data_IF_833371595386
#
_entry.id   IF_833371595386
#
_cell.length_a   1.000
_cell.length_b   1.000
_cell.length_c   1.000
_cell.angle_alpha   90.00
_cell.angle_beta   90.00
_cell.angle_gamma   90.00
#
_symmetry.space_group_name_H-M   'P 1'
#
loop_
_entity.id
_entity.type
_entity.pdbx_description
1 polymer ?
#
# COMPACT_ATOMS: atom_id res chain seq x y z
N UNK A 1 -1.37 -4.01 -11.78
CA UNK A 1 -1.25 -3.41 -12.75
C UNK A 1 -2.35 -2.31 -12.98
N UNK A 2 -3.48 -2.74 -11.87
CA UNK A 2 -4.61 -1.58 -12.25
C UNK A 2 -4.45 -0.76 -11.01
N UNK A 3 -3.46 -0.53 -10.02
CA UNK A 3 -2.56 0.22 -8.96
C UNK A 3 -1.90 1.46 -9.63
N UNK A 4 -1.12 0.86 -10.56
CA UNK A 4 0.14 1.62 -11.06
C UNK A 4 -0.54 2.64 -12.35
N UNK A 5 -1.64 2.00 -12.89
CA UNK A 5 -2.34 3.03 -13.39
C UNK A 5 -3.12 3.93 -12.79
N UNK A 6 -3.96 3.74 -11.71
CA UNK A 6 -4.29 4.47 -10.91
C UNK A 6 -3.31 6.01 -10.34
N UNK A 7 -2.09 5.48 -9.77
CA UNK A 7 -1.02 6.21 -9.70
C UNK A 7 -0.15 6.95 -10.47
N UNK A 8 -0.08 6.80 -11.76
CA UNK A 8 -0.19 7.35 -12.97
C UNK A 8 -1.18 8.82 -13.46
N UNK A 9 -2.37 8.09 -13.18
CA UNK A 9 -3.16 8.82 -13.51
C UNK A 9 -3.86 10.23 -12.45
N UNK A 10 -3.54 9.43 -11.43
CA UNK A 10 -3.46 10.87 -10.22
C UNK A 10 -2.70 12.06 -10.69
N UNK A 11 -1.26 11.21 -10.79
CA UNK A 11 -0.03 12.68 -10.96
C UNK A 11 -0.38 12.84 -12.08
N UNK A 12 -0.85 12.39 -12.97
CA UNK A 12 -0.71 13.40 -14.42
C UNK A 12 -2.11 14.32 -14.27
N UNK A 13 -2.98 14.05 -13.56
CA UNK A 13 -4.09 14.67 -13.10
C UNK A 13 -3.44 16.15 -12.59
N UNK A 14 -2.66 15.85 -11.23
CA UNK A 14 -1.95 16.78 -10.45
C UNK A 14 -1.08 17.88 -11.27
N UNK A 15 0.04 17.46 -11.67
CA UNK A 15 0.12 17.73 -12.58
C UNK A 15 -0.39 19.03 -14.03
N UNK A 16 -1.04 18.74 -14.18
CA UNK A 16 -1.99 19.27 -15.41
C UNK A 16 -2.89 20.43 -15.03
N UNK A 17 -3.08 20.32 -13.58
CA UNK A 17 -3.47 21.71 -12.71
C UNK A 17 -5.40 21.36 -12.98
N UNK A 18 -5.95 19.96 -13.71
CA UNK A 18 -7.30 19.52 -14.11
C UNK A 18 -8.07 19.71 -12.73
N UNK A 19 -7.46 19.37 -11.54
CA UNK A 19 -7.81 19.65 -10.03
C UNK A 19 -8.39 20.61 -10.22
N UNK A 20 -8.00 22.12 -10.37
CA UNK A 20 -8.42 23.43 -10.51
C UNK A 20 -9.68 23.84 -11.42
N UNK A 21 -9.41 23.21 -12.81
CA UNK A 21 -10.13 23.61 -14.19
C UNK A 21 -11.52 22.58 -13.70
N UNK A 22 -11.53 21.28 -13.13
CA UNK A 22 -12.66 21.00 -12.93
C UNK A 22 -13.36 21.47 -11.90
N UNK A 23 -12.58 22.03 -10.54
CA UNK A 23 -13.21 22.75 -9.89
C UNK A 23 -13.93 23.73 -10.04
N UNK A 24 -13.11 25.11 -10.86
CA UNK A 24 -13.79 25.95 -11.80
C UNK A 24 -15.04 25.74 -12.58
N UNK A 25 -15.18 24.28 -13.77
CA UNK A 25 -16.02 24.05 -14.72
C UNK A 25 -17.08 23.70 -13.65
N UNK A 26 -17.01 22.91 -12.64
CA UNK A 26 -18.05 22.35 -11.86
C UNK A 26 -18.75 23.43 -11.09
N UNK A 27 -18.00 24.23 -10.60
CA UNK A 27 -18.56 25.44 -9.76
C UNK A 27 -19.31 27.14 -10.82
N UNK A 28 -18.34 26.89 -11.88
CA UNK A 28 -19.51 27.83 -12.99
C UNK A 28 -20.54 27.17 -13.48
N UNK A 29 -20.69 25.80 -13.44
CA UNK A 29 -22.03 24.90 -13.62
C UNK A 29 -23.04 24.51 -12.52
N UNK A 30 -22.28 25.11 -11.47
CA UNK A 30 -23.28 24.97 -10.44
C UNK A 30 -23.68 26.43 -10.18
N UNK A 31 -25.22 26.66 -10.64
CA UNK A 31 -25.63 27.94 -10.60
C UNK A 31 -26.08 28.80 -8.90
N UNK A 32 -26.42 29.54 -9.24
CA UNK A 32 -26.49 30.53 -7.72
C UNK A 32 -27.38 29.97 -6.53
N UNK A 33 -27.92 28.54 -7.00
CA UNK A 33 -29.03 28.42 -6.02
C UNK A 33 -28.71 27.43 -4.83
N UNK A 34 -28.53 27.94 -3.36
CA UNK A 34 -27.54 26.99 -2.89
C UNK A 34 -27.35 25.63 -2.28
N UNK A 35 -28.78 25.28 -2.43
CA UNK A 35 -29.19 23.71 -2.67
C UNK A 35 -28.67 23.03 -3.42
N UNK A 36 -28.29 23.46 -4.76
CA UNK A 36 -27.97 23.06 -5.99
C UNK A 36 -26.40 23.04 -5.77
N UNK A 37 -25.77 24.15 -5.61
CA UNK A 37 -24.37 24.06 -4.68
C UNK A 37 -23.85 22.90 -3.99
N UNK A 38 -24.69 22.86 -3.28
CA UNK A 38 -24.73 21.61 -1.68
C UNK A 38 -24.13 20.59 -2.53
N UNK A 39 -25.31 20.16 -3.08
CA UNK A 39 -25.57 18.88 -4.23
C UNK A 39 -24.44 18.58 -5.02
N UNK A 40 -24.10 19.47 -5.65
CA UNK A 40 -22.83 19.34 -6.45
C UNK A 40 -21.47 19.20 -5.83
N UNK A 41 -21.04 19.97 -4.51
CA UNK A 41 -19.70 19.81 -4.01
C UNK A 41 -19.78 17.99 -3.31
N UNK A 42 -21.35 17.95 -2.86
CA UNK A 42 -21.31 16.46 -2.27
C UNK A 42 -20.71 15.25 -3.31
N UNK A 43 -21.45 15.47 -4.04
CA UNK A 43 -21.22 14.41 -5.51
C UNK A 43 -19.45 14.34 -5.92
N UNK A 44 -18.98 15.65 -5.90
CA UNK A 44 -18.01 15.73 -6.52
C UNK A 44 -16.74 15.29 -5.13
N UNK A 45 -17.02 15.67 -3.54
CA UNK A 45 -16.86 15.04 -3.06
C UNK A 45 -16.78 13.41 -2.64
N UNK A 46 -18.11 12.69 -2.90
CA UNK A 46 -18.23 11.50 -2.67
C UNK A 46 -17.19 11.07 -3.99
N UNK A 47 -17.31 11.37 -4.90
CA UNK A 47 -16.27 10.76 -6.37
C UNK A 47 -14.65 10.91 -6.57
N UNK A 48 -14.61 12.13 -5.43
CA UNK A 48 -13.33 11.99 -5.09
C UNK A 48 -13.10 11.03 -4.22
N UNK A 49 -13.67 10.95 -2.97
CA UNK A 49 -13.27 9.95 -2.00
C UNK A 49 -13.57 8.58 -2.20
N UNK A 50 -13.90 8.45 -3.08
CA UNK A 50 -13.92 7.07 -3.81
C UNK A 50 -12.66 6.77 -4.80
N UNK A 51 -11.91 7.91 -5.26
CA UNK A 51 -10.96 7.49 -6.07
C UNK A 51 -9.86 8.07 -5.04
N UNK A 52 -9.80 8.35 -4.37
CA UNK A 52 -8.44 9.10 -3.25
C UNK A 52 -8.43 8.17 -2.08
N UNK A 53 -9.20 7.53 -1.86
CA UNK A 53 -9.71 6.65 -0.61
C UNK A 53 -8.63 5.08 -0.74
N UNK A 54 -8.38 5.03 -2.13
CA UNK A 54 -7.60 3.83 -1.96
C UNK A 54 -5.85 4.04 -2.68
N UNK A 55 -5.49 5.22 -3.08
CA UNK A 55 -4.72 5.76 -3.92
C UNK A 55 -4.01 6.29 -2.60
N UNK A 56 -4.08 7.22 -1.59
CA UNK A 56 -3.21 7.65 -0.65
C UNK A 56 -2.54 7.15 0.55
N UNK A 57 -1.42 6.39 -0.11
CA UNK A 57 -0.06 6.03 0.32
C UNK A 57 0.66 6.94 0.62
N UNK A 58 1.93 7.46 1.36
CA UNK A 58 2.03 9.12 1.91
C UNK A 58 3.64 9.22 1.38
N UNK A 59 2.66 10.18 0.61
CA UNK A 59 3.81 11.07 -0.39
C UNK A 59 3.51 12.42 0.27
N UNK A 60 3.37 13.31 1.15
CA UNK A 60 3.39 14.12 2.01
C UNK A 60 4.33 14.77 2.88
N UNK A 61 5.79 14.25 2.38
CA UNK A 61 6.66 14.60 2.84
C UNK A 61 7.45 16.13 2.63
N UNK A 62 6.64 16.73 0.93
CA UNK A 62 7.07 17.71 0.80
C UNK A 62 6.80 19.16 1.59
N UNK A 63 5.49 19.26 2.43
CA UNK A 63 4.85 20.27 3.10
C UNK A 63 5.14 20.44 4.10
N UNK A 64 6.19 19.94 5.18
CA UNK A 64 6.43 20.42 6.03
C UNK A 64 7.97 20.53 6.31
N UNK A 65 8.41 21.59 6.72
CA UNK A 65 9.69 21.82 6.29
C UNK A 65 10.80 20.96 7.75
N UNK A 66 11.05 20.03 7.20
CA UNK A 66 11.86 19.43 8.44
C UNK A 66 12.79 20.39 9.15
N UNK A 67 12.91 20.06 10.42
CA UNK A 67 13.79 20.55 11.03
C UNK A 67 15.34 21.21 10.74
N UNK A 68 15.71 19.94 10.05
CA UNK A 68 17.34 20.15 9.07
C UNK A 68 16.99 21.23 7.75
N UNK A 69 15.98 21.17 7.45
CA UNK A 69 15.18 22.69 6.52
C UNK A 69 15.50 23.68 6.68
N UNK A 70 14.91 23.85 7.90
CA UNK A 70 15.17 25.27 8.88
C UNK A 70 16.46 25.82 9.19
N UNK A 71 17.00 24.83 9.92
CA UNK A 71 18.69 25.13 10.08
C UNK A 71 19.20 25.17 8.82
N UNK A 72 19.17 24.73 7.63
CA UNK A 72 19.61 24.56 6.21
C UNK A 72 19.36 25.98 6.03
N UNK A 73 18.34 26.50 6.07
CA UNK A 73 17.59 28.11 5.68
C UNK A 73 18.42 28.72 6.74
N UNK A 74 18.52 28.85 7.32
CA UNK A 74 19.16 29.51 8.44
C UNK A 74 20.56 29.75 8.10
N UNK A 75 21.35 28.64 7.96
CA UNK A 75 22.73 28.73 7.82
C UNK A 75 22.92 29.52 6.47
N UNK A 76 22.37 29.27 5.33
CA UNK A 76 22.38 29.89 4.20
C UNK A 76 22.21 31.22 3.78
N UNK A 77 20.90 31.55 4.59
CA UNK A 77 19.64 32.62 4.55
C UNK A 77 19.91 33.05 5.76
N UNK A 78 20.74 33.63 6.66
CA UNK A 78 20.57 34.14 7.88
C UNK A 78 20.24 35.85 7.83
N UNK A 79 19.02 35.89 9.16
CA UNK A 79 18.34 37.89 9.01
C UNK A 79 20.02 38.42 9.49
N UNK A 80 20.03 39.40 9.25
CA UNK A 80 21.09 40.86 9.66
C UNK A 80 21.19 40.43 11.04
N UNK A 81 22.40 40.72 11.53
CA UNK A 81 24.04 40.92 11.22
C UNK A 81 24.63 40.11 10.83
N UNK A 82 24.20 39.00 10.82
CA UNK A 82 25.06 37.47 10.73
C UNK A 82 25.28 37.21 9.07
N UNK A 83 26.82 36.32 9.09
CA UNK A 83 27.21 36.02 8.27
C UNK A 83 26.74 34.57 7.71
N UNK A 84 26.87 34.46 6.13
CA UNK A 84 26.85 32.85 5.86
C UNK A 84 27.38 32.25 6.61
N UNK A 85 26.89 30.40 6.92
CA UNK A 85 27.50 29.85 7.57
C UNK A 85 27.68 28.78 6.81
N UNK A 86 29.01 28.49 5.93
CA UNK A 86 28.96 27.41 4.84
C UNK A 86 29.43 26.26 5.58
N UNK A 87 30.68 25.98 6.02
CA UNK A 87 30.77 24.72 6.89
C UNK A 87 30.22 24.26 7.48
N UNK A 88 29.12 24.55 8.23
CA UNK A 88 28.14 23.94 9.15
C UNK A 88 26.86 23.61 8.56
N UNK A 89 26.44 24.63 6.94
CA UNK A 89 25.40 23.69 6.26
C UNK A 89 26.10 22.31 5.52
N UNK A 90 27.20 22.71 5.03
CA UNK A 90 27.61 20.91 4.33
C UNK A 90 28.02 20.20 5.68
N UNK A 91 28.53 20.04 6.96
CA UNK A 91 28.30 19.30 7.93
C UNK A 91 27.13 18.76 8.41
N UNK A 92 25.89 19.64 8.07
CA UNK A 92 24.72 19.27 8.11
C UNK A 92 23.72 18.22 7.22
N UNK A 93 24.35 18.73 5.83
CA UNK A 93 24.07 18.36 4.54
C UNK A 93 24.46 16.39 4.76
N UNK A 94 25.82 16.40 5.05
CA UNK A 94 26.93 15.31 5.08
C UNK A 94 25.96 14.50 6.00
N UNK A 95 25.87 14.73 7.04
CA UNK A 95 24.91 14.10 8.03
C UNK A 95 23.83 13.28 7.92
N UNK A 96 22.90 14.84 7.93
CA UNK A 96 21.12 14.36 7.48
C UNK A 96 21.00 14.80 6.46
N UNK A 97 21.40 14.70 5.26
CA UNK A 97 20.82 14.64 3.76
C UNK A 97 20.10 14.17 3.57
N UNK A 98 19.67 12.42 3.45
CA UNK A 98 19.01 11.76 3.33
C UNK A 98 17.46 11.85 3.65
N UNK A 99 17.37 12.51 5.04
CA UNK A 99 16.24 13.33 5.77
C UNK A 99 15.60 14.39 4.87
N UNK A 100 16.53 15.29 3.87
CA UNK A 100 15.81 16.82 3.73
C UNK A 100 15.22 16.24 1.88
N UNK A 101 14.40 17.83 1.44
CA UNK A 101 13.59 16.83 0.38
C UNK A 101 14.95 17.55 -1.20
N UNK A 102 15.31 16.88 -1.69
CA UNK A 102 16.08 17.46 -2.55
C UNK A 102 16.13 18.15 -3.12
N UNK A 103 14.90 18.48 -4.17
CA UNK A 103 13.94 19.57 -3.86
C UNK A 103 13.92 21.00 -3.60
N UNK A 104 13.61 21.18 -2.42
CA UNK A 104 13.62 22.61 -1.54
C UNK A 104 15.59 22.66 -1.31
N UNK A 105 16.23 21.66 -1.32
CA UNK A 105 17.14 21.55 -0.54
C UNK A 105 18.41 22.08 -1.98
N UNK A 106 18.64 21.66 -2.92
CA UNK A 106 19.13 21.86 -4.35
C UNK A 106 18.85 23.62 -4.68
N UNK A 107 17.86 24.22 -4.02
CA UNK A 107 17.23 25.52 -4.41
C UNK A 107 17.74 26.34 -3.78
N UNK A 108 18.15 26.03 -2.25
CA UNK A 108 18.69 27.06 -1.56
C UNK A 108 20.49 26.94 -1.70
N UNK A 109 21.18 26.41 -2.34
CA UNK A 109 22.69 25.79 -2.46
C UNK A 109 22.85 27.18 -3.38
N UNK A 110 23.84 27.59 -3.16
CA UNK A 110 24.40 28.68 -4.12
C UNK A 110 25.13 28.01 -5.15
N UNK A 111 25.38 28.73 -6.40
CA UNK A 111 25.58 28.29 -7.73
C UNK A 111 27.04 28.41 -7.93
N UNK A 112 27.64 28.98 -6.92
CA UNK A 112 29.06 29.40 -6.78
C UNK A 112 29.99 27.75 -6.27
N UNK A 113 29.10 26.82 -5.51
CA UNK A 113 29.81 25.88 -4.86
C UNK A 113 30.17 25.01 -5.50
N UNK A 114 31.19 24.40 -5.14
CA UNK A 114 31.67 23.61 -6.20
C UNK A 114 30.90 21.87 -6.39
N UNK A 115 30.67 21.30 -6.77
CA UNK A 115 29.91 20.15 -7.02
C UNK A 115 30.61 18.81 -5.87
N UNK A 116 31.90 19.09 -6.01
CA UNK A 116 33.07 18.30 -5.21
C UNK A 116 32.46 17.98 -3.80
N UNK A 117 32.42 19.60 -3.41
CA UNK A 117 31.77 19.58 -1.42
C UNK A 117 30.27 18.92 -1.18
N UNK A 118 29.71 18.81 -2.68
CA UNK A 118 28.39 17.65 -2.42
C UNK A 118 28.36 16.03 -2.32
N UNK A 119 29.73 16.43 -2.36
CA UNK A 119 29.89 14.57 -2.87
C UNK A 119 28.95 13.89 -1.95
N UNK A 120 29.51 13.75 -0.65
CA UNK A 120 29.14 12.87 0.56
C UNK A 120 27.37 13.00 1.00
N UNK A 121 26.68 14.37 0.04
CA UNK A 121 25.63 14.46 0.52
C UNK A 121 24.72 13.63 -0.53
N UNK A 122 25.33 13.81 -2.20
CA UNK A 122 24.90 12.73 -2.97
C UNK A 122 25.03 11.44 -2.65
N UNK A 123 25.92 10.81 -2.57
CA UNK A 123 26.40 9.81 -2.18
C UNK A 123 25.68 9.22 -1.38
N UNK A 124 25.52 9.84 -0.04
CA UNK A 124 24.30 9.60 1.11
C UNK A 124 22.81 9.32 1.38
N UNK A 125 22.36 10.26 0.06
CA UNK A 125 21.35 10.46 -0.70
C UNK A 125 20.98 9.16 -1.21
N UNK A 126 21.55 9.01 -2.72
CA UNK A 126 21.21 7.99 -3.02
C UNK A 126 21.66 6.64 -2.45
N UNK A 127 22.82 6.25 -2.06
CA UNK A 127 22.86 4.77 -0.65
C UNK A 127 21.22 4.81 -0.38
N UNK A 128 20.86 5.71 0.31
CA UNK A 128 19.43 5.58 1.24
C UNK A 128 18.52 5.62 -0.35
N UNK A 129 18.43 5.99 -1.22
CA UNK A 129 17.25 6.07 -2.03
C UNK A 129 17.25 4.26 -2.22
N UNK A 130 18.27 3.85 -3.16
CA UNK A 130 18.54 2.75 -3.27
C UNK A 130 18.21 1.51 -2.32
N UNK A 131 18.44 1.86 -0.75
CA UNK A 131 18.46 0.96 0.31
C UNK A 131 17.28 0.76 0.12
N UNK A 132 16.02 1.73 0.37
CA UNK A 132 14.58 1.77 0.29
C UNK A 132 14.02 0.64 -0.77
N UNK A 133 14.69 1.28 -1.73
CA UNK A 133 14.08 0.56 -3.67
C UNK A 133 14.51 -1.12 -3.54
N UNK A 134 15.52 -1.24 -2.88
CA UNK A 134 15.79 -2.73 -2.37
C UNK A 134 15.16 -3.36 -1.39
N UNK A 135 15.15 -2.58 -0.31
CA UNK A 135 14.28 -3.40 1.18
C UNK A 135 12.98 -3.66 0.21
N UNK A 136 12.11 -2.41 -0.38
CA UNK A 136 10.93 -2.87 -0.47
C UNK A 136 10.86 -3.93 -2.16
N UNK A 137 11.98 -4.35 -2.90
CA UNK A 137 11.66 -5.55 -3.81
C UNK A 137 12.24 -6.82 -2.83
N UNK A 138 12.71 -6.78 -1.53
CA UNK A 138 12.95 -7.81 -0.81
C UNK A 138 11.92 -8.51 -0.34
N UNK A 139 10.79 -7.14 0.27
CA UNK A 139 10.05 -7.28 0.78
C UNK A 139 8.46 -7.66 0.23
N UNK A 140 8.77 -7.37 -1.64
CA UNK A 140 7.65 -7.90 -2.35
C UNK A 140 7.87 -8.84 -2.54
N UNK A 141 8.97 -9.51 -2.91
CA UNK A 141 9.97 -10.98 -3.30
C UNK A 141 9.45 -11.80 -2.06
N UNK A 142 9.50 -11.41 -0.48
CA UNK A 142 8.87 -12.12 0.27
C UNK A 142 6.80 -12.95 0.29
N UNK A 143 6.77 -11.34 0.12
CA UNK A 143 5.16 -11.46 0.21
C UNK A 143 4.35 -12.25 -0.97
N UNK A 144 5.52 -12.43 -2.36
CA UNK A 144 4.85 -13.41 -3.34
C UNK A 144 5.32 -14.77 -2.98
N UNK A 145 6.61 -15.14 -2.11
CA UNK A 145 6.43 -16.73 -1.91
C UNK A 145 5.45 -16.97 -0.83
N UNK A 146 5.55 -16.05 0.57
CA UNK A 146 3.72 -16.30 1.30
C UNK A 146 2.88 -16.38 0.93
N UNK A 147 2.64 -15.62 -0.65
CA UNK A 147 1.56 -15.94 -1.36
C UNK A 147 0.86 -17.01 -1.82
N UNK A 148 2.06 -17.37 -2.68
CA UNK A 148 2.05 -18.88 -3.38
C UNK A 148 2.12 -20.14 -2.19
N UNK A 149 2.70 -19.95 -1.27
CA UNK A 149 2.66 -20.73 0.30
C UNK A 149 1.28 -20.65 0.62
N UNK A 150 0.61 -19.85 0.60
CA UNK A 150 -0.75 -19.66 1.09
C UNK A 150 -1.97 -20.25 0.23
N UNK A 151 -1.56 -20.55 -0.88
CA UNK A 151 -2.23 -20.62 -2.13
C UNK A 151 -2.04 -22.57 -2.39
N UNK A 152 -1.07 -22.48 -2.08
CA UNK A 152 -0.83 -23.87 -2.22
C UNK A 152 -1.49 -24.73 -0.84
N UNK A 153 -1.50 -24.15 0.18
CA UNK A 153 -1.69 -24.53 1.23
C UNK A 153 -3.29 -24.53 1.76
N UNK A 154 -4.18 -23.71 1.17
CA UNK A 154 -5.34 -23.93 1.10
C UNK A 154 -6.22 -24.66 -0.93
N UNK A 155 -5.61 -24.62 -1.27
CA UNK A 155 -5.66 -25.38 -2.71
C UNK A 155 -5.26 -27.04 -2.33
N UNK A 156 -4.12 -27.33 -1.93
CA UNK A 156 -3.36 -28.86 -1.17
C UNK A 156 -4.21 -29.04 0.23
N UNK A 157 -4.17 -28.48 1.29
CA UNK A 157 -4.36 -28.48 2.31
C UNK A 157 -3.32 -28.61 2.82
N UNK A 158 -3.11 -28.99 4.37
CA UNK A 158 -2.01 -28.97 5.00
C UNK A 158 -1.37 -30.44 4.92
N UNK A 159 -1.44 -31.38 4.49
CA UNK A 159 -1.07 -32.75 3.90
C UNK A 159 -0.96 -33.92 5.29
N UNK A 160 -1.39 -33.59 6.08
CA UNK A 160 -0.84 -33.98 7.29
C UNK A 160 -2.52 -35.32 7.25
N UNK A 161 -1.98 -36.73 7.81
CA UNK A 161 -2.93 -37.64 7.79
C UNK A 161 -4.03 -37.26 9.15
N UNK A 162 -5.53 -36.70 8.96
CA UNK A 162 -6.82 -36.46 9.56
C UNK A 162 -6.42 -34.97 9.48
N UNK A 163 -5.68 -33.84 8.69
CA UNK A 163 -6.03 -32.71 8.87
C UNK A 163 -6.38 -31.80 7.43
N UNK A 164 -6.75 -30.70 7.52
CA UNK A 164 -7.49 -30.00 6.25
C UNK A 164 -7.22 -30.46 5.10
N UNK A 165 -7.92 -30.88 4.34
CA UNK A 165 -7.90 -31.09 2.79
C UNK A 165 -8.47 -29.89 2.39
N UNK A 166 -7.78 -29.39 1.28
CA UNK A 166 -7.61 -27.97 0.11
C UNK A 166 -8.71 -27.96 -0.13
N UNK A 167 -8.67 -27.12 -1.29
CA UNK A 167 -10.02 -26.95 -2.57
C UNK A 167 -9.73 -28.37 -3.29
N UNK A 168 -8.91 -28.47 -3.71
CA UNK A 168 -9.01 -29.31 -4.38
C UNK A 168 -8.44 -31.11 -4.06
N UNK A 169 -9.65 -31.30 -2.60
CA UNK A 169 -9.88 -32.53 -2.57
C UNK A 169 -10.85 -33.20 -3.65
N UNK A 170 -10.27 -34.81 -3.27
CA UNK A 170 -11.35 -35.66 -3.76
C UNK A 170 -11.50 -36.61 -3.16
N UNK A 171 -12.75 -37.01 -2.50
CA UNK A 171 -13.33 -38.27 -1.91
C UNK A 171 -14.26 -38.90 -2.34
N UNK A 172 -13.77 -40.00 -2.38
CA UNK A 172 -14.51 -41.38 -3.26
C UNK A 172 -15.25 -42.45 -1.80
N UNK A 173 -16.44 -42.32 -2.49
CA UNK A 173 -17.12 -43.20 -1.74
C UNK A 173 -17.22 -44.56 -2.40
N UNK A 174 -17.08 -45.25 -1.54
CA UNK A 174 -17.48 -47.03 -2.00
C UNK A 174 -18.26 -47.58 -1.23
N UNK A 175 -19.11 -48.64 -1.59
CA UNK A 175 -20.87 -48.97 -1.34
C UNK A 175 -20.38 -49.41 -0.03
N UNK A 176 -19.74 -49.98 0.98
CA UNK A 176 -19.15 -50.50 1.95
C UNK A 176 -18.44 -49.08 3.26
N UNK A 177 -18.50 -47.71 2.23
CA UNK A 177 -17.94 -46.27 3.13
C UNK A 177 -19.32 -45.99 4.65
N UNK A 178 -19.53 -46.30 5.65
CA UNK A 178 -19.83 -46.07 6.51
C UNK A 178 -20.03 -44.36 7.03
N UNK A 179 -21.16 -43.85 7.19
CA UNK A 179 -21.09 -42.76 8.18
C UNK A 179 -20.72 -42.84 9.50
N UNK A 180 -19.93 -41.86 9.84
CA UNK A 180 -19.23 -41.29 10.96
C UNK A 180 -20.34 -41.49 11.93
N UNK A 181 -21.38 -40.78 11.80
CA UNK A 181 -22.72 -40.55 13.11
C UNK A 181 -23.15 -41.61 13.07
N UNK A 182 -24.29 -41.66 12.33
CA UNK A 182 -24.96 -43.00 12.18
C UNK A 182 -24.51 -43.96 11.83
N UNK A 183 -23.45 -44.44 11.76
CA UNK A 183 -22.81 -45.99 11.09
C UNK A 183 -23.57 -46.60 10.27
N UNK A 184 -24.26 -46.15 9.67
CA UNK A 184 -25.35 -46.64 8.33
C UNK A 184 -24.08 -45.83 7.06
N UNK A 185 -24.56 -47.19 5.96
CA UNK A 185 -23.78 -47.26 4.81
C UNK A 185 -24.32 -45.69 4.30
N UNK A 186 -23.02 -45.14 3.10
CA UNK A 186 -23.17 -44.24 2.38
C UNK A 186 -24.12 -44.39 1.34
N UNK A 187 -23.44 -45.49 0.31
CA UNK A 187 -24.10 -45.31 -0.57
C UNK A 187 -24.60 -44.52 -1.76
N UNK A 188 -25.63 -44.10 -2.38
CA UNK A 188 -25.98 -43.15 -3.22
C UNK A 188 -26.92 -41.81 -2.86
N UNK A 189 -26.73 -41.98 -1.28
CA UNK A 189 -27.87 -41.06 -0.48
C UNK A 189 -26.83 -39.49 -0.49
N UNK A 190 -27.86 -38.47 -0.21
CA UNK A 190 -27.04 -36.96 -0.37
C UNK A 190 -26.04 -36.89 0.78
N UNK A 191 -24.89 -36.73 0.60
CA UNK A 191 -23.42 -36.53 1.15
C UNK A 191 -23.22 -35.24 1.56
N UNK A 192 -22.07 -35.18 2.83
CA UNK A 192 -21.68 -33.59 3.12
C UNK A 192 -20.31 -34.25 3.49
N UNK A 193 -18.77 -33.71 2.99
CA UNK A 193 -17.49 -33.33 3.57
C UNK A 193 -16.87 -33.10 4.35
N UNK A 194 -16.40 -32.99 5.24
CA UNK A 194 -15.98 -32.04 6.42
C UNK A 194 -14.58 -31.73 5.92
N UNK A 195 -13.90 -30.38 6.50
CA UNK A 195 -12.68 -30.03 6.18
C UNK A 195 -11.79 -31.03 6.42
N UNK A 196 -11.99 -32.38 7.46
CA UNK A 196 -11.14 -32.89 7.67
C UNK A 196 -11.24 -34.63 7.07
N UNK A 197 -11.50 -34.37 5.74
CA UNK A 197 -12.05 -35.82 4.68
C UNK A 197 -12.86 -36.66 5.67
N UNK A 198 -13.79 -36.33 6.90
CA UNK A 198 -15.29 -37.71 6.64
C UNK A 198 -15.96 -37.15 6.42
N UNK A 199 -16.75 -37.69 5.62
CA UNK A 199 -18.08 -37.88 5.17
C UNK A 199 -19.22 -38.65 5.77
N UNK A 200 -19.63 -37.72 5.89
CA UNK A 200 -21.21 -37.69 6.85
C UNK A 200 -22.35 -37.36 5.69
N UNK A 201 -23.65 -38.09 5.94
CA UNK A 201 -25.01 -37.78 5.58
C UNK A 201 -25.23 -36.38 5.25
N UNK A 202 -26.19 -35.78 4.92
CA UNK A 202 -26.21 -34.50 4.86
C UNK A 202 -26.96 -33.91 5.98
N UNK A 203 -27.85 -34.70 6.11
CA UNK A 203 -29.20 -34.92 7.82
C UNK A 203 -28.07 -35.03 9.15
N UNK A 204 -26.75 -35.48 8.67
CA UNK A 204 -26.05 -35.79 10.17
C UNK A 204 -25.10 -34.77 10.38
N UNK A 205 -25.13 -34.06 9.24
CA UNK A 205 -23.93 -32.45 9.10
C UNK A 205 -23.79 -31.56 10.35
N UNK A 206 -25.12 -31.40 11.17
CA UNK A 206 -25.04 -30.74 12.37
C UNK A 206 -24.83 -31.29 13.57
N UNK A 207 -24.64 -32.62 13.29
CA UNK A 207 -24.31 -33.69 14.47
C UNK A 207 -23.10 -33.55 14.67
N UNK A 208 -22.71 -33.68 13.30
CA UNK A 208 -20.94 -33.74 13.17
C UNK A 208 -20.22 -32.92 13.71
N UNK A 209 -20.52 -31.52 13.28
CA UNK A 209 -19.98 -30.34 14.10
C UNK A 209 -20.12 -29.92 15.04
N UNK A 210 -21.29 -30.34 15.85
CA UNK A 210 -21.64 -30.19 16.89
C UNK A 210 -21.12 -30.13 18.74
N UNK A 211 -20.22 -32.39 17.53
CA UNK A 211 -19.47 -32.85 18.59
C UNK A 211 -18.32 -32.56 18.43
N UNK A 212 -17.42 -31.68 17.67
CA UNK A 212 -16.71 -31.13 17.27
C UNK A 212 -16.12 -29.87 18.14
#
# INVERSE_FOLDING_TARGET
>A
MLLLGGFTLAAALSKCKIDKRLATFVLSKAGTTPRTVLVANMLVAAFASMLISNVAAPDKDEDTPSIYHTLLSLYLTPPAPHNTALEPALDLLSKHGSRLPATSTMSLIPSTLPVSELESYFRGRIRSANSVVNESRIVAGLRATEYISSQALLLLGDGIPGGQGGRNRRVVITDERLCGVCHKRLGGSVVSVLPDNTVVHYGCLNRATAQK
#
